data_IF_731287787696
#
_entry.id   IF_731287787696
#
_cell.length_a   1.000
_cell.length_b   1.000
_cell.length_c   1.000
_cell.angle_alpha   90.00
_cell.angle_beta   90.00
_cell.angle_gamma   90.00
#
_symmetry.space_group_name_H-M   'P 1'
#
loop_
_entity.id
_entity.type
_entity.pdbx_description
1 polymer ?
#
# COMPACT_ATOMS: atom_id res chain seq x y z
N UNK A 1 14.15 -2.14 -6.23
CA UNK A 1 12.99 -2.82 -6.42
C UNK A 1 12.92 -4.22 -5.75
N UNK A 2 11.75 -4.69 -5.34
CA UNK A 2 11.42 -6.12 -5.33
C UNK A 2 10.41 -6.42 -5.93
N UNK A 3 11.08 -7.77 -6.03
CA UNK A 3 9.61 -8.59 -6.77
C UNK A 3 8.98 -9.83 -6.32
N UNK A 4 8.23 -10.53 -6.03
CA UNK A 4 7.36 -11.06 -5.42
C UNK A 4 6.46 -11.71 -6.53
N UNK A 5 6.58 -13.10 -6.55
CA UNK A 5 5.89 -14.59 -6.84
C UNK A 5 4.15 -14.25 -6.72
N UNK A 6 3.67 -14.47 -7.40
CA UNK A 6 2.15 -14.83 -6.83
C UNK A 6 1.52 -15.43 -5.85
N UNK A 7 1.12 -14.95 -4.92
CA UNK A 7 0.37 -15.41 -3.75
C UNK A 7 1.34 -15.29 -2.68
N UNK A 8 2.84 -14.74 -3.14
CA UNK A 8 3.54 -14.32 -2.00
C UNK A 8 2.81 -13.42 -0.89
N UNK A 9 3.45 -13.33 0.10
CA UNK A 9 2.87 -12.35 1.52
C UNK A 9 3.90 -11.19 1.30
N UNK A 10 3.75 -9.62 0.78
CA UNK A 10 4.20 -8.85 0.74
C UNK A 10 4.09 -8.01 2.59
N UNK A 11 3.43 -7.77 3.10
CA UNK A 11 3.71 -7.40 4.54
C UNK A 11 2.53 -8.48 5.01
N UNK A 12 1.66 -8.35 6.81
CA UNK A 12 0.90 -9.17 7.31
C UNK A 12 0.55 -8.57 8.30
N UNK A 13 -0.85 -8.11 8.74
CA UNK A 13 -1.27 -7.46 9.49
C UNK A 13 -1.25 -7.79 10.69
N UNK A 14 -0.64 -6.53 11.33
CA UNK A 14 0.25 -6.72 12.46
C UNK A 14 1.38 -6.60 12.61
N UNK A 15 2.19 -6.82 11.56
CA UNK A 15 3.72 -6.80 11.68
C UNK A 15 3.80 -5.47 11.74
N UNK A 16 5.07 -5.34 12.46
CA UNK A 16 5.80 -3.64 12.62
C UNK A 16 6.19 -2.96 11.03
N UNK A 17 6.17 -1.88 11.18
CA UNK A 17 6.89 -0.98 9.99
C UNK A 17 7.42 -0.23 9.84
N UNK A 18 8.29 -0.22 8.92
CA UNK A 18 9.53 0.14 8.82
C UNK A 18 9.43 1.46 8.51
N UNK A 19 8.78 2.46 8.49
CA UNK A 19 8.81 3.61 7.67
C UNK A 19 8.42 3.81 6.16
N UNK A 20 8.07 3.19 6.16
CA UNK A 20 8.37 2.31 4.45
C UNK A 20 7.05 2.52 3.68
N UNK A 21 6.67 3.15 2.65
CA UNK A 21 5.64 2.84 1.62
C UNK A 21 6.21 1.97 0.62
N UNK A 22 5.07 1.40 -0.80
CA UNK A 22 5.95 0.53 -1.56
C UNK A 22 5.23 1.35 -2.72
N UNK A 23 5.72 1.72 -3.83
CA UNK A 23 4.74 2.04 -4.97
C UNK A 23 4.98 0.75 -6.15
N UNK A 24 3.83 0.53 -6.51
CA UNK A 24 3.62 -0.55 -7.28
C UNK A 24 3.79 -0.73 -8.63
N UNK A 25 5.27 -1.29 -9.16
CA UNK A 25 5.43 -0.66 -10.43
C UNK A 25 5.08 -1.87 -11.61
N UNK A 26 5.06 -2.98 -11.23
CA UNK A 26 4.14 -4.04 -12.12
C UNK A 26 3.52 -4.40 -11.37
N UNK A 27 2.23 -5.34 -11.64
CA UNK A 27 1.52 -6.18 -10.97
C UNK A 27 0.20 -5.86 -9.89
N UNK A 28 -0.44 -7.08 -9.61
CA UNK A 28 -1.78 -6.59 -8.53
C UNK A 28 -1.85 -7.13 -7.34
N UNK A 29 -2.05 -5.87 -6.40
CA UNK A 29 -1.78 -6.48 -4.77
C UNK A 29 -2.96 -6.00 -4.41
N UNK A 30 -3.32 -7.46 -3.59
CA UNK A 30 -4.84 -7.64 -2.69
C UNK A 30 -4.14 -7.28 -1.10
N UNK A 31 -5.30 -6.49 -0.97
CA UNK A 31 -5.16 -5.82 0.66
C UNK A 31 -6.44 -6.47 1.24
N UNK A 32 -6.08 -7.51 2.46
CA UNK A 32 -6.93 -7.91 2.77
C UNK A 32 -6.81 -8.04 4.22
N UNK A 33 -7.97 -7.83 5.25
CA UNK A 33 -8.26 -7.96 6.60
C UNK A 33 -9.12 -8.99 7.26
N UNK A 34 -8.18 -9.63 8.34
CA UNK A 34 -9.41 -10.36 9.58
C UNK A 34 -10.42 -9.05 10.07
N UNK A 35 -11.73 -9.36 9.71
CA UNK A 35 -12.74 -8.40 10.55
C UNK A 35 -13.86 -9.68 10.83
N UNK A 36 -14.16 -9.99 11.99
CA UNK A 36 -14.76 -10.43 13.09
C UNK A 36 -14.36 -12.43 12.68
N UNK A 37 -13.47 -12.54 12.37
CA UNK A 37 -12.68 -14.02 12.16
C UNK A 37 -12.95 -14.23 10.15
N UNK A 38 -13.42 -13.39 9.50
CA UNK A 38 -13.56 -13.53 8.21
C UNK A 38 -12.33 -12.95 7.70
N UNK A 39 -11.61 -13.49 6.75
CA UNK A 39 -10.87 -12.84 5.96
C UNK A 39 -11.56 -12.12 4.62
N UNK A 40 -11.12 -10.87 4.68
CA UNK A 40 -11.86 -9.77 3.78
C UNK A 40 -10.93 -9.07 2.89
N UNK A 41 -11.31 -9.24 1.74
CA UNK A 41 -10.81 -8.36 0.65
C UNK A 41 -10.87 -6.92 0.50
N UNK A 42 -10.59 -6.22 1.01
CA UNK A 42 -10.31 -4.62 1.01
C UNK A 42 -10.00 -4.14 0.27
N UNK A 43 -9.09 -4.00 -0.53
CA UNK A 43 -9.07 -3.24 -2.30
C UNK A 43 -8.13 -3.91 -2.33
N UNK A 44 -8.07 -3.53 -4.24
CA UNK A 44 -6.78 -4.40 -5.13
C UNK A 44 -6.28 -3.24 -5.45
N UNK A 45 -4.84 -3.15 -5.59
CA UNK A 45 -3.86 -2.03 -6.03
C UNK A 45 -3.47 -2.77 -7.68
N UNK A 46 -3.03 -1.83 -8.27
CA UNK A 46 -2.11 -1.74 -9.45
C UNK A 46 -1.13 -1.13 -9.87
N UNK A 47 -0.97 -1.07 -10.95
CA UNK A 47 0.31 0.03 -11.35
C UNK A 47 0.21 1.46 -10.86
N UNK A 48 1.17 1.83 -10.54
CA UNK A 48 0.86 3.02 -10.01
C UNK A 48 0.38 3.85 -8.28
N UNK A 49 -0.53 2.64 -7.96
CA UNK A 49 -0.73 2.65 -6.62
C UNK A 49 0.34 2.36 -5.17
N UNK A 50 -0.13 2.93 -4.17
CA UNK A 50 0.53 3.32 -3.23
C UNK A 50 0.32 2.41 -2.37
N UNK A 51 1.42 1.80 -1.39
CA UNK A 51 0.59 0.15 -0.89
C UNK A 51 1.67 0.84 0.74
N UNK A 52 0.77 0.39 1.77
CA UNK A 52 1.55 0.89 2.70
C UNK A 52 2.03 2.58 3.17
N UNK A 53 1.52 3.60 2.63
CA UNK A 53 1.48 4.63 2.99
C UNK A 53 1.20 5.44 4.31
N UNK A 54 0.03 4.27 4.83
CA UNK A 54 -0.54 5.01 6.19
C UNK A 54 0.64 4.63 7.09
N UNK A 55 2.18 3.75 7.18
CA UNK A 55 2.77 3.66 8.05
C UNK A 55 3.76 4.83 7.99
N UNK A 56 3.85 5.64 7.20
CA UNK A 56 4.63 6.48 6.77
C UNK A 56 4.30 8.01 7.37
N UNK A 57 2.98 8.13 8.17
CA UNK A 57 2.16 9.01 8.50
C UNK A 57 1.98 8.54 10.43
N UNK A 58 1.70 7.53 10.01
CA UNK A 58 1.47 6.62 11.73
C UNK A 58 2.18 5.86 12.19
N UNK A 59 2.54 5.43 13.40
CA UNK A 59 3.40 4.27 13.77
C UNK A 59 2.29 3.54 14.48
N UNK A 60 3.00 2.50 14.43
CA UNK A 60 1.89 1.21 14.50
C UNK A 60 2.23 0.23 13.24
N UNK A 61 1.33 -1.00 13.70
CA UNK A 61 1.41 -2.13 12.91
C UNK A 61 0.76 -2.11 11.73
N UNK A 62 0.80 -2.55 10.43
CA UNK A 62 0.31 -2.97 9.27
C UNK A 62 -1.09 -3.02 9.40
N UNK A 63 -2.02 -2.51 9.01
CA UNK A 63 -3.10 -2.60 9.24
C UNK A 63 -3.95 -3.58 8.29
N UNK A 64 -3.26 -4.29 7.48
CA UNK A 64 -3.85 -5.16 6.48
C UNK A 64 -2.97 -6.42 6.04
N UNK A 65 -3.44 -7.17 5.36
CA UNK A 65 -2.15 -8.24 5.02
C UNK A 65 -2.18 -7.48 3.37
N UNK A 66 -0.97 -7.73 2.85
CA UNK A 66 -0.83 -7.21 1.55
C UNK A 66 -0.17 -8.60 0.68
N UNK A 67 -0.98 -9.12 -0.30
CA UNK A 67 -0.64 -10.49 -1.08
C UNK A 67 -0.57 -9.95 -2.61
N UNK A 68 0.71 -10.41 -3.03
CA UNK A 68 0.57 -10.29 -4.71
C UNK A 68 -0.58 -11.60 -5.49
N UNK A 69 -1.28 -11.00 -6.42
CA UNK A 69 -1.84 -11.38 -6.58
C UNK A 69 -1.77 -12.46 -8.08
N UNK A 70 -0.64 -11.17 -8.82
CA UNK A 70 0.24 -12.22 -9.42
C UNK A 70 1.20 -11.69 -9.75
N UNK A 71 2.65 -11.56 -10.25
CA UNK A 71 3.92 -11.10 -10.38
C UNK A 71 4.04 -10.05 -10.30
N UNK A 72 4.22 -9.29 -9.01
CA UNK A 72 4.49 -7.81 -8.26
C UNK A 72 6.35 -7.56 -7.97
N UNK A 73 5.91 -6.51 -8.83
CA UNK A 73 7.34 -5.80 -8.49
C UNK A 73 7.08 -4.18 -7.73
N UNK A 74 7.95 -4.06 -6.64
CA UNK A 74 7.33 -2.90 -5.89
C UNK A 74 8.64 -1.91 -5.71
N UNK A 75 8.45 -0.84 -5.92
CA UNK A 75 9.56 0.26 -5.37
C UNK A 75 9.55 0.77 -3.70
N UNK A 76 10.60 0.61 -2.92
CA UNK A 76 10.06 0.99 -1.85
C UNK A 76 10.91 2.19 -1.56
N UNK A 77 10.19 3.06 -1.04
CA UNK A 77 10.21 4.32 -0.55
C UNK A 77 10.05 4.98 0.89
N UNK A 78 11.26 4.91 1.29
CA UNK A 78 11.35 5.30 2.88
C UNK A 78 10.54 7.00 2.98
N UNK A 79 10.33 6.98 3.95
CA UNK A 79 9.61 8.57 4.42
C UNK A 79 10.68 9.90 4.40
N UNK A 80 11.82 9.26 4.28
CA UNK A 80 12.91 10.66 3.85
C UNK A 80 12.70 10.68 2.30
N UNK A 81 13.05 9.81 1.36
CA UNK A 81 12.70 9.51 0.20
C UNK A 81 11.40 10.31 -0.19
N UNK A 82 10.11 9.64 0.13
CA UNK A 82 8.94 9.86 -0.15
C UNK A 82 9.12 11.72 0.04
N UNK A 83 9.23 11.86 1.26
CA UNK A 83 9.50 13.98 1.30
C UNK A 83 10.29 14.39 -0.16
N UNK A 84 11.32 13.85 -0.64
CA UNK A 84 11.77 14.77 -1.56
C UNK A 84 11.58 14.23 -2.88
N UNK A 85 10.54 13.23 -3.06
CA UNK A 85 9.82 13.01 -4.30
C UNK A 85 8.97 13.85 -4.21
N UNK A 86 7.89 13.94 -3.07
CA UNK A 86 6.68 14.85 -3.05
C UNK A 86 7.24 16.47 -3.31
N UNK A 87 8.15 17.14 -3.13
CA UNK A 87 8.97 18.25 -3.62
C UNK A 87 9.11 18.17 -5.15
N UNK A 88 9.71 17.42 -5.39
CA UNK A 88 10.60 17.07 -6.46
C UNK A 88 9.48 16.91 -7.93
N UNK A 89 8.45 16.12 -7.51
CA UNK A 89 7.70 15.83 -8.13
C UNK A 89 6.32 15.75 -8.35
N UNK A 90 5.81 16.57 -8.87
CA UNK A 90 4.07 17.22 -8.28
C UNK A 90 3.38 15.95 -8.96
N UNK A 91 3.48 15.77 -10.21
CA UNK A 91 2.38 14.75 -10.71
C UNK A 91 2.50 12.89 -9.70
N UNK A 92 3.44 13.16 -8.85
CA UNK A 92 3.24 12.08 -8.21
C UNK A 92 2.56 12.24 -6.47
N UNK A 93 3.28 13.89 -6.20
CA UNK A 93 2.61 14.15 -5.47
C UNK A 93 0.91 14.30 -5.24
N UNK A 94 0.13 14.66 -6.34
CA UNK A 94 -0.99 14.68 -6.71
C UNK A 94 -1.63 13.20 -6.71
N UNK A 95 -1.07 12.27 -7.19
CA UNK A 95 -1.29 10.67 -7.05
C UNK A 95 -1.92 10.82 -5.96
N UNK A 96 -0.78 10.78 -4.67
CA UNK A 96 -0.98 10.30 -3.56
C UNK A 96 -2.06 10.99 -2.76
N UNK A 97 -1.90 12.21 -2.88
CA UNK A 97 -2.80 13.47 -2.54
C UNK A 97 -4.44 12.55 -2.69
N UNK A 98 -4.64 12.04 -3.98
CA UNK A 98 -5.76 11.70 -4.34
C UNK A 98 -6.19 10.06 -3.82
N UNK A 99 -5.20 9.37 -3.96
CA UNK A 99 -5.28 8.08 -2.95
C UNK A 99 -5.31 8.04 -1.67
N UNK A 100 -5.05 9.35 -1.14
CA UNK A 100 -5.36 9.45 0.43
C UNK A 100 -6.53 9.96 0.91
N UNK A 101 -6.99 11.24 0.27
CA UNK A 101 -8.13 11.51 0.01
C UNK A 101 -9.30 10.16 -0.32
N UNK A 102 -9.29 9.58 -1.11
CA UNK A 102 -10.42 8.80 -1.47
C UNK A 102 -10.24 7.33 -0.23
N UNK A 103 -9.01 7.08 0.68
CA UNK A 103 -9.44 6.23 1.90
C UNK A 103 -9.60 6.58 2.41
N UNK A 104 -9.57 8.43 2.70
CA UNK A 104 -10.29 9.00 3.80
C UNK A 104 -12.19 9.14 3.32
N UNK A 105 -12.21 9.25 2.27
CA UNK A 105 -13.68 9.06 2.12
C UNK A 105 -14.23 8.06 2.12
N UNK A 106 -13.47 6.94 2.38
CA UNK A 106 -13.67 5.09 2.22
C UNK A 106 -14.42 4.59 1.00
N UNK A 107 -14.70 5.63 -0.49
CA UNK A 107 -14.96 5.12 -1.63
C UNK A 107 -14.30 4.23 -1.74
N UNK A 108 -12.94 3.84 -1.84
CA UNK A 108 -12.18 2.46 -2.49
C UNK A 108 -12.15 1.41 -1.34
N UNK A 109 -12.87 1.51 -0.07
CA UNK A 109 -12.82 0.80 0.77
C UNK A 109 -14.16 -0.14 0.56
N UNK A 110 -14.22 -1.51 0.34
CA UNK A 110 -15.26 -2.69 -0.38
C UNK A 110 -16.02 -3.23 0.89
N UNK A 111 -15.32 -2.69 1.84
CA UNK A 111 -15.57 -3.48 2.93
C UNK A 111 -16.78 -2.23 4.31
N UNK A 112 -16.40 -1.09 3.78
CA UNK A 112 -17.67 -0.51 3.89
C UNK A 112 -19.21 -0.49 3.55
#
# INVERSE_FOLDING_TARGET
MRAFEPGAVIFREGDPTRSEAYLIHEGTVEARRIVDGEDRLLNTLGKGDLLGEVALFRDGPHSVTATAKDRVTLVVISADRLENLVRTNSTLAIGIIRQLARMAAGEKDPSR
#
